data_IF_675649721167
#
_entry.id   IF_675649721167
#
_cell.length_a   1.000
_cell.length_b   1.000
_cell.length_c   1.000
_cell.angle_alpha   90.00
_cell.angle_beta   90.00
_cell.angle_gamma   90.00
#
_symmetry.space_group_name_H-M   'P 1'
#
loop_
_entity.id
_entity.type
_entity.pdbx_description
1 polymer ?
#
# COMPACT_ATOMS: atom_id res chain seq x y z
N UNK A 1 -10.95 -2.54 -3.82
CA UNK A 1 -9.41 -2.86 -3.12
C UNK A 1 -8.23 -3.26 -4.16
N UNK A 2 -8.59 -3.47 -5.33
CA UNK A 2 -7.52 -4.03 -6.57
C UNK A 2 -6.28 -2.97 -6.20
N UNK A 3 -6.62 -1.69 -6.29
CA UNK A 3 -5.35 -0.33 -6.52
C UNK A 3 -4.28 -1.04 -5.46
N UNK A 4 -4.59 -0.81 -4.29
CA UNK A 4 -3.92 -1.18 -3.31
C UNK A 4 -2.29 -2.34 -3.38
N UNK A 5 -3.19 -2.80 -3.87
CA UNK A 5 -2.51 -4.71 -3.95
C UNK A 5 -1.58 -4.64 -4.97
N UNK A 6 -1.95 -3.84 -6.63
CA UNK A 6 -1.41 -3.70 -7.77
C UNK A 6 -0.31 -2.73 -7.51
N UNK A 7 -0.71 -1.58 -6.93
CA UNK A 7 0.38 -0.56 -7.06
C UNK A 7 1.20 -1.29 -5.89
N UNK A 8 1.03 -2.22 -5.15
CA UNK A 8 2.45 -3.31 -4.08
C UNK A 8 2.97 -3.85 -4.80
N UNK A 9 2.41 -4.74 -5.46
CA UNK A 9 3.10 -5.53 -6.55
C UNK A 9 4.09 -4.52 -7.59
N UNK A 10 3.71 -3.72 -8.28
CA UNK A 10 4.26 -2.81 -8.95
C UNK A 10 5.36 -2.33 -8.20
N UNK A 11 5.34 -2.01 -7.65
CA UNK A 11 6.43 -1.16 -6.80
C UNK A 11 7.27 -2.18 -5.20
N UNK A 12 6.87 -3.47 -5.89
CA UNK A 12 7.74 -4.84 -5.15
C UNK A 12 7.38 -4.31 -3.86
N UNK A 13 6.50 -4.08 -2.75
CA UNK A 13 5.96 -3.57 -1.50
C UNK A 13 6.83 -2.28 -0.97
N UNK A 14 7.33 -1.48 -1.82
CA UNK A 14 7.66 -0.31 -1.49
C UNK A 14 6.67 0.74 -1.14
N UNK A 15 6.23 0.82 0.07
CA UNK A 15 5.44 1.54 1.11
C UNK A 15 5.54 3.00 0.27
N UNK A 16 6.69 3.71 0.15
CA UNK A 16 6.56 5.02 0.27
C UNK A 16 6.79 5.08 -1.19
N UNK A 17 6.90 4.79 -2.23
CA UNK A 17 6.44 4.76 -4.06
C UNK A 17 5.22 4.32 -4.29
N UNK A 18 4.41 3.44 -3.45
CA UNK A 18 2.96 3.33 -3.37
C UNK A 18 2.34 4.22 -2.96
N UNK A 19 2.35 5.11 -1.38
CA UNK A 19 1.89 6.28 -1.07
C UNK A 19 2.08 7.57 -1.82
N UNK A 20 3.25 7.92 -2.22
CA UNK A 20 3.50 8.59 -3.20
C UNK A 20 2.37 8.51 -5.17
N UNK A 21 2.52 7.40 -5.29
CA UNK A 21 1.43 7.32 -6.48
C UNK A 21 0.25 7.13 -6.17
N UNK A 22 -0.11 6.94 -4.98
CA UNK A 22 -1.69 7.30 -4.87
C UNK A 22 -2.25 8.21 -4.55
N UNK A 23 -1.18 9.62 -4.22
CA UNK A 23 -1.69 10.61 -3.38
C UNK A 23 -1.78 10.43 -1.80
N UNK A 24 -1.37 9.60 -1.21
CA UNK A 24 -1.70 9.23 0.04
C UNK A 24 -0.12 9.49 0.91
N UNK A 25 -0.95 9.94 2.01
CA UNK A 25 0.73 9.32 3.05
C UNK A 25 0.72 8.15 3.44
N UNK A 26 1.87 8.18 4.18
CA UNK A 26 2.78 6.92 4.38
C UNK A 26 2.25 6.49 5.67
N UNK A 27 1.57 7.30 6.19
CA UNK A 27 0.66 7.19 7.52
C UNK A 27 -0.68 6.91 7.06
N UNK A 28 -1.14 7.08 6.18
CA UNK A 28 -2.73 7.02 5.26
C UNK A 28 -2.84 5.34 4.82
N UNK A 29 -1.49 5.29 4.10
CA UNK A 29 -1.31 3.63 3.39
C UNK A 29 -1.87 2.69 4.82
N UNK A 30 -0.40 2.87 5.77
CA UNK A 30 -0.36 1.87 6.99
C UNK A 30 -1.98 1.46 7.39
N UNK A 31 -2.71 2.60 7.66
CA UNK A 31 -4.21 2.48 8.16
C UNK A 31 -4.87 1.94 7.41
N UNK A 32 -4.96 2.09 6.08
CA UNK A 32 -5.98 1.43 5.01
C UNK A 32 -5.32 -0.26 5.44
N UNK A 33 -3.78 -0.35 5.47
CA UNK A 33 -3.29 -1.50 4.97
C UNK A 33 -3.77 -2.46 6.56
N UNK A 34 -4.08 -1.85 7.30
CA UNK A 34 -4.16 -2.51 8.85
C UNK A 34 -5.82 -2.67 9.02
N UNK A 35 -6.61 -1.82 8.29
CA UNK A 35 -8.10 -1.98 8.00
C UNK A 35 -8.69 -2.81 6.88
N UNK A 36 -7.88 -3.15 5.81
CA UNK A 36 -7.77 -4.27 5.11
C UNK A 36 -7.16 -5.66 5.30
N UNK A 37 -6.88 -5.49 6.43
CA UNK A 37 -6.01 -6.87 6.62
C UNK A 37 -4.92 -7.12 5.55
N UNK A 38 -4.36 -5.85 4.90
CA UNK A 38 -3.24 -6.62 3.86
C UNK A 38 -1.84 -6.65 4.21
N UNK A 39 -1.41 -7.55 4.54
CA UNK A 39 -0.17 -7.60 5.14
C UNK A 39 0.73 -8.56 4.17
N UNK A 40 2.11 -8.13 4.13
CA UNK A 40 3.01 -8.85 3.24
C UNK A 40 3.26 -10.09 3.90
N UNK A 41 2.53 -11.01 2.33
CA UNK A 41 2.83 -12.17 2.50
C UNK A 41 4.36 -12.66 2.98
N UNK A 42 4.90 -12.83 3.88
CA UNK A 42 6.04 -12.90 4.04
C UNK A 42 6.83 -14.66 3.52
#
# INVERSE_FOLDING_TARGET
>A
MQMIKAALSRHNWNISRVANELGLTRRGLYLKLARYGIEKAA
#
